data_IF_160072063579
#
_entry.id   IF_160072063579
#
_cell.length_a   1.000
_cell.length_b   1.000
_cell.length_c   1.000
_cell.angle_alpha   90.00
_cell.angle_beta   90.00
_cell.angle_gamma   90.00
#
_symmetry.space_group_name_H-M   'P 1'
#
loop_
_entity.id
_entity.type
_entity.pdbx_description
1 polymer ?
#
# COMPACT_ATOMS: atom_id res chain seq x y z
N UNK A 1 -3.80 11.67 -3.58
CA UNK A 1 -3.35 11.97 -2.25
C UNK A 1 -1.81 11.27 -2.44
N UNK A 2 -1.03 11.67 -1.65
CA UNK A 2 0.43 10.81 -2.28
C UNK A 2 1.17 11.12 -0.79
N UNK A 3 1.36 9.81 -0.05
CA UNK A 3 1.85 10.09 1.55
C UNK A 3 3.16 9.08 1.14
N UNK A 4 4.10 8.95 2.07
CA UNK A 4 5.16 7.91 2.00
C UNK A 4 4.92 6.60 2.28
N UNK A 5 5.58 5.35 2.65
CA UNK A 5 5.10 4.45 2.28
C UNK A 5 5.33 3.80 3.90
N UNK A 6 5.61 4.67 5.04
CA UNK A 6 5.37 4.27 6.43
C UNK A 6 4.25 4.36 7.09
N UNK A 7 4.64 4.02 8.17
CA UNK A 7 2.97 4.42 9.17
C UNK A 7 2.72 5.52 9.08
N UNK A 8 3.69 6.88 9.67
CA UNK A 8 3.04 8.17 9.40
C UNK A 8 2.52 8.19 8.40
N UNK A 9 3.06 8.17 6.83
CA UNK A 9 2.46 8.37 5.91
C UNK A 9 1.10 7.43 5.68
N UNK A 10 0.76 6.34 6.42
CA UNK A 10 -0.34 5.97 6.30
C UNK A 10 -1.47 6.68 7.40
N UNK A 11 -1.08 6.99 8.52
CA UNK A 11 -1.62 8.37 9.58
C UNK A 11 -2.19 9.44 8.56
N UNK A 12 -1.29 10.53 7.91
CA UNK A 12 -1.47 10.96 7.28
C UNK A 12 -2.58 10.66 6.15
N UNK A 13 -2.43 9.57 5.37
CA UNK A 13 -3.91 9.23 4.88
C UNK A 13 -5.07 9.08 4.99
N UNK A 14 -5.22 8.34 6.23
CA UNK A 14 -5.96 8.57 7.06
C UNK A 14 -6.89 9.85 7.24
N UNK A 15 -6.44 10.90 7.66
CA UNK A 15 -6.46 12.56 8.31
C UNK A 15 -7.00 12.68 7.12
N UNK A 16 -6.47 12.74 6.00
CA UNK A 16 -6.74 12.93 4.41
C UNK A 16 -8.35 12.54 4.07
N UNK A 17 -8.13 11.30 4.30
CA UNK A 17 -9.35 10.54 3.94
C UNK A 17 -10.74 11.20 5.17
N UNK A 18 -10.42 10.87 6.03
CA UNK A 18 -11.19 11.73 7.61
C UNK A 18 -12.15 12.91 7.11
N UNK A 19 -11.19 13.64 6.26
CA UNK A 19 -11.24 15.38 6.17
C UNK A 19 -11.94 14.73 4.78
N UNK A 20 -11.92 14.17 3.86
CA UNK A 20 -12.74 14.36 2.32
C UNK A 20 -14.15 13.17 2.88
N UNK A 21 -14.38 13.16 3.62
CA UNK A 21 -15.31 12.23 4.20
C UNK A 21 -16.28 13.08 4.80
N UNK A 22 -15.89 14.26 5.60
CA UNK A 22 -17.18 15.52 5.91
C UNK A 22 -17.47 16.07 5.10
N UNK A 23 -18.88 16.42 4.89
CA UNK A 23 -19.69 17.71 4.02
C UNK A 23 -19.02 18.76 4.25
N UNK A 24 -18.81 19.47 2.97
CA UNK A 24 -19.10 18.92 1.71
C UNK A 24 -18.89 18.50 1.30
N UNK A 25 -17.02 18.15 1.56
CA UNK A 25 -15.82 17.75 0.45
C UNK A 25 -16.30 16.02 0.27
N UNK A 26 -17.58 15.70 1.18
CA UNK A 26 -17.77 14.06 0.79
C UNK A 26 -18.30 13.68 -0.94
N UNK A 27 -18.63 14.55 -1.34
CA UNK A 27 -19.14 14.80 -2.99
C UNK A 27 -17.81 14.61 -3.57
N UNK A 28 -16.69 14.83 -3.40
CA UNK A 28 -15.42 14.56 -4.03
C UNK A 28 -14.89 13.21 -4.26
N UNK A 29 -15.53 12.20 -3.00
CA UNK A 29 -15.06 11.00 -3.17
C UNK A 29 -16.33 10.16 -3.55
N UNK A 30 -17.95 10.87 -3.62
CA UNK A 30 -19.05 10.29 -4.15
C UNK A 30 -18.93 10.36 -5.93
N UNK A 31 -18.14 11.25 -6.50
CA UNK A 31 -17.91 11.57 -7.52
C UNK A 31 -16.24 11.53 -8.30
N UNK A 32 -16.14 10.48 -7.01
CA UNK A 32 -14.58 9.96 -7.85
C UNK A 32 -13.74 10.83 -8.14
N UNK A 33 -13.56 11.42 -7.72
CA UNK A 33 -12.56 12.70 -7.60
C UNK A 33 -10.97 12.34 -6.91
N UNK A 34 -11.45 11.81 -6.17
CA UNK A 34 -10.30 11.67 -4.86
C UNK A 34 -9.10 10.16 -5.53
N UNK A 35 -8.18 10.55 -5.19
CA UNK A 35 -6.68 9.48 -5.91
C UNK A 35 -5.78 8.74 -4.75
N UNK A 36 -5.66 7.72 -4.30
CA UNK A 36 -4.23 7.71 -3.95
C UNK A 36 -3.52 7.21 -4.56
N UNK A 37 -2.08 8.11 -4.62
CA UNK A 37 -1.03 7.36 -5.81
C UNK A 37 -0.19 5.89 -4.95
N UNK A 38 0.23 5.39 -5.76
CA UNK A 38 0.95 4.37 -5.69
C UNK A 38 2.11 4.50 -5.78
N UNK A 39 3.60 4.65 -5.40
CA UNK A 39 4.37 4.76 -5.34
C UNK A 39 5.20 3.35 -4.88
N UNK A 40 6.27 2.97 -5.75
CA UNK A 40 6.84 1.44 -5.54
C UNK A 40 7.57 1.59 -4.40
N UNK A 41 7.68 0.16 -3.84
CA UNK A 41 8.08 0.02 -2.58
C UNK A 41 9.60 0.11 -2.83
N UNK A 42 9.83 -0.68 -4.15
CA UNK A 42 11.36 -1.42 -3.91
C UNK A 42 12.03 -0.98 -5.30
N UNK A 43 13.34 -1.04 -5.78
CA UNK A 43 13.96 -0.56 -6.79
C UNK A 43 14.60 -1.98 -6.93
N UNK A 44 15.35 -2.26 -8.12
CA UNK A 44 15.96 -3.63 -8.09
C UNK A 44 16.43 -3.33 -9.64
N UNK A 45 17.93 -3.67 -9.11
CA UNK A 45 18.92 -3.26 -10.39
C UNK A 45 19.43 -4.36 -10.86
N UNK A 46 19.72 -4.35 -12.04
CA UNK A 46 20.59 -6.09 -12.54
C UNK A 46 21.08 -5.08 -14.00
N UNK A 47 22.58 -4.86 -13.44
CA UNK A 47 23.24 -4.51 -14.57
C UNK A 47 22.97 -2.77 -14.77
N UNK A 48 22.79 -2.86 -15.71
CA UNK A 48 22.89 -1.06 -15.67
C UNK A 48 21.21 -0.74 -16.45
N UNK A 49 20.05 -1.71 -15.69
CA UNK A 49 18.93 -1.87 -15.64
C UNK A 49 18.01 -1.36 -14.61
N UNK A 50 17.47 -0.76 -14.01
CA UNK A 50 16.50 -0.59 -12.75
C UNK A 50 15.20 -0.93 -13.01
N UNK A 51 14.11 -1.85 -12.15
CA UNK A 51 13.20 -1.94 -12.38
C UNK A 51 12.52 -1.40 -10.92
N UNK A 52 10.97 -0.84 -11.20
CA UNK A 52 10.33 -0.75 -9.91
C UNK A 52 9.36 -1.49 -9.64
N UNK A 53 9.11 -2.24 -8.27
CA UNK A 53 8.33 -3.12 -7.95
C UNK A 53 7.47 -2.08 -6.71
N UNK A 54 5.86 -2.49 -6.88
CA UNK A 54 4.73 -1.95 -6.03
C UNK A 54 5.27 -2.68 -4.57
N UNK A 55 5.00 -3.82 -4.36
CA UNK A 55 4.93 -4.03 -3.00
C UNK A 55 6.06 -5.72 -2.93
N UNK A 56 5.92 -6.12 -1.50
CA UNK A 56 6.95 -7.35 -1.40
C UNK A 56 6.33 -8.47 -2.33
N UNK A 57 4.90 -8.95 -2.38
CA UNK A 57 4.63 -9.70 -3.33
C UNK A 57 4.74 -9.80 -4.76
N UNK A 58 5.18 -8.79 -5.34
CA UNK A 58 5.61 -8.61 -6.80
C UNK A 58 7.12 -8.43 -6.74
N UNK A 59 8.17 -8.03 -5.41
CA UNK A 59 9.33 -8.19 -5.37
C UNK A 59 9.39 -10.23 -5.48
N UNK A 60 8.99 -10.77 -4.86
CA UNK A 60 8.79 -12.44 -4.30
C UNK A 60 8.24 -12.81 -5.82
N UNK A 61 7.69 -12.35 -6.63
CA UNK A 61 7.09 -12.89 -7.97
C UNK A 61 8.33 -12.94 -8.98
N UNK A 62 8.89 -10.98 -9.04
CA UNK A 62 10.19 -11.17 -9.74
C UNK A 62 11.54 -12.19 -9.38
N UNK A 63 11.09 -12.10 -8.34
CA UNK A 63 13.00 -13.08 -7.61
C UNK A 63 12.49 -14.46 -8.03
N UNK A 64 10.97 -14.94 -8.05
CA UNK A 64 10.76 -16.78 -8.57
C UNK A 64 11.27 -16.43 -9.97
N UNK A 65 10.52 -15.50 -10.84
CA UNK A 65 10.69 -15.50 -12.49
C UNK A 65 12.45 -15.42 -12.99
N UNK A 66 12.95 -14.32 -12.28
CA UNK A 66 14.27 -13.99 -12.16
C UNK A 66 15.29 -15.50 -11.91
N UNK A 67 14.90 -15.94 -11.01
CA UNK A 67 16.05 -16.92 -10.52
C UNK A 67 15.55 -18.25 -11.11
N UNK A 68 14.32 -18.47 -11.82
CA UNK A 68 14.57 -19.91 -12.46
C UNK A 68 14.20 -21.39 -11.59
N UNK A 69 13.56 -21.00 -10.42
CA UNK A 69 13.13 -21.64 -9.16
C UNK A 69 12.81 -23.29 -9.84
N UNK A 70 13.46 -24.47 -9.02
CA UNK A 70 12.89 -25.66 -9.19
C UNK A 70 11.66 -25.96 -9.10
N UNK A 71 10.46 -26.35 -9.97
CA UNK A 71 9.46 -26.73 -9.69
C UNK A 71 9.13 -27.69 -8.87
N UNK A 72 9.98 -28.09 -8.13
CA UNK A 72 9.84 -29.02 -6.94
C UNK A 72 9.68 -28.78 -5.85
N UNK A 73 10.10 -27.29 -5.89
CA UNK A 73 10.07 -26.38 -4.48
C UNK A 73 8.95 -25.86 -4.41
N UNK A 74 8.19 -26.04 -3.40
CA UNK A 74 6.98 -25.80 -2.79
C UNK A 74 7.38 -24.16 -2.17
N UNK A 75 6.24 -23.02 -2.41
CA UNK A 75 5.93 -22.33 -1.64
C UNK A 75 5.57 -22.10 -0.27
N UNK A 76 6.24 -21.53 0.88
CA UNK A 76 6.71 -21.82 2.35
C UNK A 76 7.19 -22.99 3.15
N UNK A 77 7.69 -23.74 2.19
CA UNK A 77 9.10 -24.34 2.67
C UNK A 77 10.13 -24.06 3.14
N UNK A 78 11.07 -24.46 4.21
CA UNK A 78 12.41 -23.79 4.47
C UNK A 78 13.58 -23.73 3.06
N UNK A 79 12.91 -24.54 2.10
CA UNK A 79 14.12 -24.48 0.73
C UNK A 79 13.62 -23.07 0.18
N UNK A 80 12.27 -23.02 -0.06
CA UNK A 80 11.64 -22.02 -0.56
C UNK A 80 12.20 -20.83 0.19
N UNK A 81 12.33 -20.35 1.08
CA UNK A 81 12.78 -18.94 1.78
C UNK A 81 13.85 -19.17 1.67
N UNK A 82 14.82 -20.28 1.77
CA UNK A 82 16.58 -19.87 1.50
C UNK A 82 16.80 -19.89 -0.16
N UNK A 83 15.59 -20.22 -1.36
CA UNK A 83 15.81 -19.93 -2.48
C UNK A 83 15.74 -18.37 -2.76
N UNK A 84 14.77 -18.10 -1.92
CA UNK A 84 14.27 -16.79 -2.04
C UNK A 84 15.29 -15.62 -1.76
N UNK A 85 16.10 -15.71 0.04
CA UNK A 85 16.95 -15.43 0.29
C UNK A 85 18.50 -15.05 -0.18
N UNK A 86 19.00 -16.57 -1.14
CA UNK A 86 19.84 -16.32 -2.21
C UNK A 86 19.98 -15.72 -3.49
N UNK A 87 18.69 -15.58 -4.10
CA UNK A 87 18.66 -14.36 -4.73
C UNK A 87 18.27 -13.17 -4.34
N UNK A 88 17.99 -12.79 -2.81
CA UNK A 88 17.85 -11.30 -2.43
C UNK A 88 19.46 -11.02 -2.98
N UNK A 89 20.35 -11.55 -2.40
CA UNK A 89 21.79 -11.42 -1.99
C UNK A 89 22.17 -11.68 -3.12
N UNK A 90 21.79 -11.67 -4.54
CA UNK A 90 22.37 -11.49 -5.70
C UNK A 90 21.91 -10.02 -6.35
N UNK A 91 21.11 -9.56 -6.32
CA UNK A 91 20.07 -8.61 -6.63
C UNK A 91 20.40 -7.33 -5.62
N UNK A 92 21.04 -6.03 -6.40
CA UNK A 92 21.05 -4.89 -5.64
C UNK A 92 19.37 -4.52 -5.45
N UNK A 93 18.78 -4.97 -3.86
CA UNK A 93 17.30 -4.27 -4.31
C UNK A 93 17.63 -2.95 -2.82
N UNK A 94 17.16 -1.73 -3.35
CA UNK A 94 17.08 -1.01 -2.35
C UNK A 94 15.54 -0.58 -2.35
N UNK A 95 15.27 -0.47 -1.19
CA UNK A 95 13.69 -0.07 -0.21
C UNK A 95 13.62 1.24 -0.34
N UNK A 96 12.08 2.08 -0.73
CA UNK A 96 11.74 3.04 -0.46
C UNK A 96 11.15 3.17 0.88
N UNK A 97 11.58 3.77 1.52
CA UNK A 97 10.79 4.22 2.68
C UNK A 97 10.11 5.24 2.81
N UNK A 98 10.45 6.22 2.25
CA UNK A 98 9.59 7.63 1.66
C UNK A 98 9.93 8.31 0.24
N UNK A 99 8.81 9.06 -0.09
CA UNK A 99 9.32 9.84 -1.38
C UNK A 99 10.41 10.72 -1.87
N UNK A 100 10.74 11.30 -0.31
CA UNK A 100 12.17 12.13 -0.20
C UNK A 100 13.54 11.45 -0.21
N UNK A 101 13.40 10.29 -0.61
CA UNK A 101 14.71 8.78 -1.12
C UNK A 101 14.27 8.78 -2.99
N UNK A 102 13.55 9.29 -3.42
CA UNK A 102 13.26 9.48 -4.96
C UNK A 102 13.95 10.22 -5.40
N UNK A 103 14.91 10.28 -6.45
CA UNK A 103 15.20 11.75 -7.24
C UNK A 103 13.65 12.41 -7.76
N UNK A 104 14.02 13.33 -8.44
CA UNK A 104 13.23 13.76 -9.43
C UNK A 104 12.03 12.88 -10.77
N UNK A 105 13.74 12.54 -10.87
CA UNK A 105 12.93 11.72 -12.32
C UNK A 105 12.79 10.43 -12.29
N UNK A 106 13.06 9.73 -11.07
CA UNK A 106 12.48 8.22 -10.26
C UNK A 106 10.92 8.39 -10.02
N UNK A 107 10.75 9.60 -9.14
CA UNK A 107 9.07 10.03 -8.51
C UNK A 107 8.38 10.21 -10.00
N UNK A 108 8.98 11.14 -10.91
CA UNK A 108 8.17 11.48 -12.05
C UNK A 108 7.90 10.26 -12.92
N UNK A 109 8.65 9.10 -13.08
CA UNK A 109 8.70 7.71 -13.88
C UNK A 109 7.66 7.08 -13.65
N UNK A 110 7.87 7.09 -11.88
CA UNK A 110 6.60 5.81 -10.96
C UNK A 110 5.90 6.13 -10.70
N UNK A 111 5.56 7.55 -10.46
CA UNK A 111 4.62 8.04 -9.72
C UNK A 111 3.52 9.31 -10.06
N UNK A 112 4.20 10.05 -10.87
CA UNK A 112 3.60 11.08 -11.41
C UNK A 112 3.02 11.25 -12.98
N UNK A 113 3.73 10.52 -13.64
CA UNK A 113 4.08 9.87 -15.40
C UNK A 113 2.25 9.27 -15.65
N UNK A 114 1.37 10.08 -16.38
CA UNK A 114 0.33 9.22 -16.57
C UNK A 114 0.67 7.98 -17.51
N UNK A 115 1.17 7.85 -17.96
CA UNK A 115 1.50 6.81 -18.90
C UNK A 115 2.03 5.65 -17.79
N UNK A 116 2.67 5.76 -16.77
CA UNK A 116 3.09 4.37 -15.96
C UNK A 116 2.67 4.78 -14.66
N UNK A 117 2.01 5.94 -14.06
CA UNK A 117 1.19 5.38 -12.63
C UNK A 117 0.68 5.48 -12.50
N UNK A 118 0.61 4.46 -11.11
CA UNK A 118 -0.90 3.18 -10.77
C UNK A 118 -1.56 4.51 -9.66
N UNK A 119 -2.48 4.72 -9.75
CA UNK A 119 -3.55 5.50 -8.57
C UNK A 119 -4.82 4.60 -8.61
N UNK A 120 -5.22 4.47 -7.02
CA UNK A 120 -6.30 3.57 -6.48
C UNK A 120 -7.33 4.90 -6.29
N UNK A 121 -8.36 4.87 -6.30
CA UNK A 121 -9.89 5.55 -6.58
C UNK A 121 -10.55 5.61 -5.77
N UNK A 122 -10.41 6.54 -4.58
CA UNK A 122 -11.42 6.21 -3.63
C UNK A 122 -12.56 6.30 -3.79
N UNK A 123 -13.51 5.46 -3.44
CA UNK A 123 -15.20 5.64 -3.32
C UNK A 123 -15.67 4.62 -1.78
N UNK A 124 -16.79 4.86 -1.71
CA UNK A 124 -17.65 4.18 -0.57
C UNK A 124 -18.18 3.01 -1.82
N UNK A 125 -18.38 2.36 -0.79
CA UNK A 125 -19.26 0.57 -1.36
C UNK A 125 -20.26 0.96 -2.18
N UNK A 126 -20.55 0.64 -3.26
CA UNK A 126 -21.19 0.41 -4.09
C UNK A 126 -22.60 -0.61 -4.86
N UNK A 127 -22.15 -1.29 -3.94
CA UNK A 127 -23.02 -3.27 -3.56
C UNK A 127 -24.46 -2.44 -3.15
N UNK A 128 -24.59 -1.54 -2.19
CA UNK A 128 -25.63 -1.05 -1.57
C UNK A 128 -25.59 0.26 -0.98
N UNK A 129 -26.59 1.00 -0.63
CA UNK A 129 -26.75 2.09 0.09
C UNK A 129 -26.02 2.33 1.48
N UNK A 130 -26.73 1.41 1.65
CA UNK A 130 -26.53 0.82 3.47
C UNK A 130 -24.70 0.59 3.78
N UNK A 131 -24.49 -0.34 2.56
CA UNK A 131 -22.70 -0.50 2.99
C UNK A 131 -21.83 0.89 2.66
N UNK A 132 -22.55 2.18 1.81
CA UNK A 132 -22.00 2.79 1.60
C UNK A 132 -22.07 3.77 3.22
N UNK A 133 -23.14 3.79 3.27
CA UNK A 133 -23.24 4.64 4.89
C UNK A 133 -22.52 4.30 6.02
N UNK A 134 -22.12 2.32 5.91
CA UNK A 134 -21.38 1.45 7.14
C UNK A 134 -19.97 2.33 7.09
N UNK A 135 -19.54 2.30 5.31
CA UNK A 135 -18.38 2.91 5.10
C UNK A 135 -18.13 4.47 6.10
N UNK A 136 -18.81 5.00 5.99
CA UNK A 136 -18.99 5.98 6.35
C UNK A 136 -18.76 6.32 7.52
N UNK A 137 -19.67 5.67 8.25
CA UNK A 137 -19.79 5.26 10.35
C UNK A 137 -18.12 4.74 10.36
N UNK A 138 -17.75 3.82 9.75
CA UNK A 138 -16.41 3.27 10.17
C UNK A 138 -15.19 4.46 10.50
N UNK A 139 -15.42 5.17 9.30
CA UNK A 139 -14.64 6.42 9.59
C UNK A 139 -14.55 7.48 11.01
N UNK A 140 -15.81 7.61 10.96
CA UNK A 140 -16.31 8.25 12.35
C UNK A 140 -15.81 7.41 13.43
N UNK A 141 -15.95 5.72 13.58
CA UNK A 141 -15.76 5.05 14.92
C UNK A 141 -14.50 5.42 15.05
N UNK A 142 -13.62 4.91 13.74
CA UNK A 142 -12.19 5.20 13.50
C UNK A 142 -11.36 6.59 14.09
N UNK A 143 -11.66 7.53 14.10
CA UNK A 143 -11.02 8.45 13.50
C UNK A 143 -12.25 10.06 14.31
N UNK A 144 -13.11 9.72 14.76
CA UNK A 144 -14.23 10.78 15.68
C UNK A 144 -13.71 10.74 17.06
N UNK A 145 -14.52 11.86 17.91
CA UNK A 145 -14.06 12.31 19.21
C UNK A 145 -14.85 10.99 20.66
N UNK A 146 -15.57 9.90 19.69
CA UNK A 146 -15.97 9.46 20.49
C UNK A 146 -15.00 7.81 20.71
N UNK A 147 -14.13 7.95 22.18
CA UNK A 147 -13.05 7.03 22.75
C UNK A 147 -13.86 5.23 22.96
N UNK A 148 -15.13 5.10 23.33
CA UNK A 148 -15.63 3.95 23.30
C UNK A 148 -16.17 3.09 22.34
N UNK A 149 -17.02 3.59 21.00
CA UNK A 149 -16.62 2.89 19.72
C UNK A 149 -15.51 2.34 19.46
N UNK A 150 -14.38 3.01 19.19
CA UNK A 150 -13.39 2.84 18.56
C UNK A 150 -12.47 1.83 19.51
N UNK A 151 -12.33 1.86 21.08
CA UNK A 151 -11.97 0.72 21.42
C UNK A 151 -12.78 -0.66 21.40
N UNK A 152 -13.89 -0.48 21.77
CA UNK A 152 -15.00 -1.87 21.15
C UNK A 152 -14.61 -2.44 19.72
N UNK A 153 -14.35 -1.33 18.52
CA UNK A 153 -13.21 -2.03 17.43
C UNK A 153 -12.50 -2.84 17.51
N UNK A 154 -11.42 -1.69 17.92
CA UNK A 154 -10.33 -2.32 18.49
C UNK A 154 -10.01 -3.71 18.79
N UNK A 155 -10.52 -3.81 20.04
CA UNK A 155 -10.88 -5.00 20.47
C UNK A 155 -11.09 -5.81 20.03
N UNK A 156 -12.61 -5.68 19.55
CA UNK A 156 -12.90 -7.14 18.60
C UNK A 156 -12.26 -7.87 17.65
N UNK A 157 -11.55 -6.53 16.78
CA UNK A 157 -10.88 -6.48 15.70
C UNK A 157 -8.89 -7.02 15.77
N UNK A 158 -8.58 -7.49 17.04
CA UNK A 158 -7.53 -7.36 17.78
C UNK A 158 -6.70 -8.09 17.08
N UNK A 159 -7.44 -9.52 16.80
CA UNK A 159 -6.67 -11.04 16.31
C UNK A 159 -6.71 -10.78 14.66
N UNK A 160 -7.00 -9.73 13.65
CA UNK A 160 -7.08 -9.57 12.64
C UNK A 160 -6.21 -8.86 11.86
N UNK A 161 -5.30 -8.21 12.83
CA UNK A 161 -4.55 -7.18 12.48
C UNK A 161 -2.79 -7.90 11.90
N UNK A 162 -2.77 -7.69 10.94
CA UNK A 162 -1.34 -7.99 10.33
C UNK A 162 -0.20 -7.32 10.55
N UNK A 163 -0.75 -5.85 10.28
CA UNK A 163 0.93 -5.83 11.11
C UNK A 163 0.79 -4.69 12.35
N UNK A 164 1.46 -4.89 13.50
CA UNK A 164 1.42 -3.72 14.32
C UNK A 164 2.63 -3.48 14.39
N UNK A 165 3.28 -1.90 14.59
CA UNK A 165 4.13 -1.17 14.81
C UNK A 165 4.77 -1.58 16.13
N UNK A 166 5.69 -2.35 16.54
CA UNK A 166 5.93 -2.78 17.76
C UNK A 166 7.33 -2.26 17.90
#
# INVERSE_FOLDING_TARGET
>A
IMTDADVDGSHIRTLLLTFFNNYPFNQLIENGHIYLAQPPLFKVTKANKSIYIKDEKALEDYIIKSGNIDKKIKKGTSAFKDFIQQQREKLSIQRFKGLGEMNPEELWETTLNPNNRTMLRVQYSKETKEKSKDDQKMIKILMGDEVAPRKEFITNNALDVANLDI
#
